data_IF_498309728936
#
_entry.id   IF_498309728936
#
_cell.length_a   1.000
_cell.length_b   1.000
_cell.length_c   1.000
_cell.angle_alpha   90.00
_cell.angle_beta   90.00
_cell.angle_gamma   90.00
#
_symmetry.space_group_name_H-M   'P 1'
#
loop_
_entity.id
_entity.type
_entity.pdbx_description
1 polymer ?
#
# COMPACT_ATOMS: atom_id res chain seq x y z
N UNK A 1 21.36 11.23 21.48
CA UNK A 1 22.28 9.61 21.44
C UNK A 1 21.58 8.55 20.80
N UNK A 2 20.78 8.21 21.25
CA UNK A 2 19.98 7.00 19.70
C UNK A 2 18.89 7.36 18.88
N UNK A 3 19.48 9.04 18.30
CA UNK A 3 17.79 9.06 17.42
C UNK A 3 18.73 9.37 16.16
N UNK A 4 17.35 8.28 15.33
CA UNK A 4 18.03 7.99 14.10
C UNK A 4 17.61 9.26 13.03
N UNK A 5 18.77 9.22 11.91
CA UNK A 5 18.98 10.00 11.20
C UNK A 5 17.82 10.59 10.50
N UNK A 6 17.31 11.99 10.24
CA UNK A 6 16.11 12.34 9.42
C UNK A 6 16.28 12.06 7.89
N UNK A 7 17.73 11.45 7.40
CA UNK A 7 17.52 10.66 6.00
C UNK A 7 16.73 9.57 5.87
N UNK A 8 17.17 8.80 7.12
CA UNK A 8 16.57 7.54 6.90
C UNK A 8 15.02 7.45 6.91
N UNK A 9 14.07 8.92 6.79
CA UNK A 9 12.94 8.76 6.77
C UNK A 9 12.32 8.45 5.23
N UNK A 10 13.23 9.18 4.22
CA UNK A 10 12.56 9.38 2.55
C UNK A 10 13.99 8.73 2.31
N UNK A 11 15.03 8.27 2.49
CA UNK A 11 15.83 7.98 1.82
C UNK A 11 15.93 6.41 2.25
N UNK A 12 15.61 5.57 0.92
CA UNK A 12 15.64 4.00 0.78
C UNK A 12 17.17 3.73 1.03
N UNK A 13 17.48 2.68 1.93
CA UNK A 13 18.51 1.89 2.02
C UNK A 13 19.06 1.01 1.00
N UNK A 14 20.65 0.41 1.14
CA UNK A 14 20.67 -0.15 -0.23
C UNK A 14 19.92 -1.45 0.09
N UNK A 15 19.35 -2.02 -0.94
CA UNK A 15 18.74 -3.16 -1.58
C UNK A 15 16.66 -3.05 -1.06
N UNK A 16 16.57 -1.69 -0.50
CA UNK A 16 15.33 -1.90 0.15
C UNK A 16 14.60 -1.34 -1.41
N UNK A 17 13.16 -2.46 -1.75
CA UNK A 17 12.24 -1.95 -2.78
C UNK A 17 11.30 -0.90 -2.38
N UNK A 18 11.22 0.39 -2.86
CA UNK A 18 9.59 1.58 -2.40
C UNK A 18 8.90 0.84 -2.47
N UNK A 19 8.41 -0.19 -3.04
CA UNK A 19 7.09 -0.76 -3.48
C UNK A 19 7.22 -2.56 -3.14
N UNK A 20 6.40 -2.96 -2.20
CA UNK A 20 6.73 -4.46 -1.97
C UNK A 20 4.82 -5.14 -2.59
N UNK A 21 4.87 -5.79 -3.25
CA UNK A 21 3.10 -6.69 -3.24
C UNK A 21 3.06 -8.03 -2.24
N UNK A 22 2.58 -8.17 -1.40
CA UNK A 22 1.86 -9.29 -0.80
C UNK A 22 0.73 -10.01 -1.03
N UNK A 23 0.51 -11.01 -1.92
CA UNK A 23 -0.72 -11.74 -1.88
C UNK A 23 -0.92 -12.02 -0.66
N UNK A 24 -1.96 -11.55 0.03
CA UNK A 24 -3.09 -12.08 0.83
C UNK A 24 -3.94 -13.45 0.36
N UNK A 25 -3.88 -13.92 -0.51
CA UNK A 25 -4.89 -14.84 -1.02
C UNK A 25 -5.21 -16.14 -0.57
N UNK A 26 -4.71 -16.42 0.97
CA UNK A 26 -4.26 -17.78 1.43
C UNK A 26 -5.03 -17.69 3.15
N UNK A 27 -5.79 -16.69 3.51
CA UNK A 27 -6.13 -17.17 4.88
C UNK A 27 -7.95 -15.95 5.21
N UNK A 28 -8.51 -15.19 4.60
CA UNK A 28 -9.72 -14.89 5.10
C UNK A 28 -10.29 -13.94 3.96
N UNK A 29 -9.57 -14.11 3.11
CA UNK A 29 -10.25 -12.72 2.04
C UNK A 29 -9.99 -13.35 0.32
N UNK A 30 -10.67 -13.83 0.03
CA UNK A 30 -10.38 -13.80 -1.84
C UNK A 30 -10.66 -12.41 -2.28
N UNK A 31 -10.04 -12.57 -3.24
CA UNK A 31 -9.17 -11.07 -4.00
C UNK A 31 -8.45 -10.38 -3.13
N UNK A 32 -7.97 -10.54 -2.37
CA UNK A 32 -6.96 -9.43 -1.30
C UNK A 32 -5.40 -9.66 -1.32
N UNK A 33 -4.67 -8.37 -1.32
CA UNK A 33 -3.53 -8.25 -0.82
C UNK A 33 -3.28 -6.86 -0.55
N UNK A 34 -1.67 -6.77 -0.19
CA UNK A 34 -0.95 -6.00 0.46
C UNK A 34 0.04 -5.15 -0.23
N UNK A 35 -0.38 -4.08 -0.67
CA UNK A 35 0.97 -3.32 -0.92
C UNK A 35 1.63 -2.64 0.04
N UNK A 36 3.28 -2.74 0.25
CA UNK A 36 3.61 -2.50 1.33
C UNK A 36 4.48 -0.78 0.82
N UNK A 37 4.69 -0.17 1.21
CA UNK A 37 5.07 1.06 0.52
C UNK A 37 6.30 1.71 1.87
N UNK A 38 7.29 1.10 1.74
CA UNK A 38 8.57 1.64 2.25
C UNK A 38 9.31 3.59 2.07
N UNK A 39 9.47 3.77 3.37
CA UNK A 39 9.93 5.56 3.42
C UNK A 39 8.98 6.23 2.91
N UNK A 40 7.69 6.11 3.18
CA UNK A 40 6.46 6.97 3.10
C UNK A 40 5.43 7.47 4.19
N UNK A 41 4.47 8.08 3.71
CA UNK A 41 3.39 8.45 5.65
C UNK A 41 1.91 8.06 4.66
N UNK A 42 1.32 8.70 6.01
CA UNK A 42 -0.10 9.43 6.03
C UNK A 42 -0.55 9.91 4.11
N UNK A 43 0.42 10.73 4.29
CA UNK A 43 0.46 11.74 2.65
C UNK A 43 -0.05 11.08 1.97
N UNK A 44 1.24 9.90 1.29
CA UNK A 44 0.79 8.74 0.26
C UNK A 44 -0.09 7.89 0.36
N UNK A 45 -0.28 7.31 2.26
CA UNK A 45 -1.21 6.40 2.22
C UNK A 45 -2.98 6.91 2.10
N UNK A 46 -2.97 8.07 2.33
CA UNK A 46 -4.27 8.23 2.61
C UNK A 46 -4.96 9.04 0.91
N UNK A 47 -3.96 9.35 0.10
CA UNK A 47 -4.29 9.77 -1.40
C UNK A 47 -4.67 8.95 -2.21
N UNK A 48 -3.87 7.72 -2.08
CA UNK A 48 -3.75 6.35 -2.70
C UNK A 48 -5.85 6.11 -1.94
N UNK A 49 -5.39 5.56 -1.02
CA UNK A 49 -6.75 4.88 -0.46
C UNK A 49 -7.91 6.14 -0.87
N UNK A 50 -8.10 7.32 -0.78
CA UNK A 50 -8.95 8.03 -1.75
C UNK A 50 -9.01 7.95 -2.94
N UNK A 51 -8.23 7.60 -3.28
CA UNK A 51 -8.37 7.39 -5.27
C UNK A 51 -8.64 5.74 -5.53
N UNK A 52 -8.62 4.89 -4.85
CA UNK A 52 -8.96 3.84 -4.84
C UNK A 52 -10.18 3.55 -4.51
N UNK A 53 -10.50 4.10 -3.71
CA UNK A 53 -12.39 4.56 -3.17
C UNK A 53 -13.21 5.01 -3.87
N UNK A 54 -12.73 5.51 -4.38
CA UNK A 54 -13.60 6.40 -6.41
C UNK A 54 -13.51 4.97 -6.81
N UNK A 55 -13.28 4.13 -7.28
CA UNK A 55 -13.00 3.32 -8.55
C UNK A 55 -14.35 2.10 -8.19
N UNK A 56 -15.17 1.60 -7.95
CA UNK A 56 -16.34 0.73 -8.24
C UNK A 56 -16.00 -0.49 -8.13
N UNK A 57 -15.02 -1.02 -9.04
CA UNK A 57 -14.17 -2.24 -8.81
C UNK A 57 -13.43 -2.62 -7.46
N UNK A 58 -13.55 -1.86 -6.82
CA UNK A 58 -12.87 -2.03 -5.42
C UNK A 58 -13.99 -2.17 -4.30
N UNK A 59 -13.92 -3.15 -3.43
CA UNK A 59 -14.83 -3.56 -2.62
C UNK A 59 -14.17 -2.31 -1.04
N UNK A 60 -12.89 -3.02 -0.86
CA UNK A 60 -11.99 -2.25 0.31
C UNK A 60 -10.63 -1.75 0.23
N UNK A 61 -10.67 -0.63 0.47
CA UNK A 61 -9.08 -0.20 0.46
C UNK A 61 -8.61 0.62 1.55
N UNK A 62 -7.54 0.26 2.78
CA UNK A 62 -7.71 0.76 3.78
C UNK A 62 -6.29 0.29 4.22
N UNK A 63 -5.39 1.69 4.21
CA UNK A 63 -4.11 1.70 4.82
C UNK A 63 -3.63 1.66 6.68
N UNK A 64 -2.63 1.12 7.06
CA UNK A 64 -2.10 0.93 8.65
C UNK A 64 -0.88 1.94 8.11
N UNK A 65 -0.15 2.76 9.25
CA UNK A 65 1.11 2.81 9.28
C UNK A 65 1.37 2.06 10.91
N UNK A 66 2.19 1.08 10.87
CA UNK A 66 2.24 -0.04 11.90
C UNK A 66 2.38 0.41 12.97
N UNK A 67 3.42 1.90 12.84
CA UNK A 67 4.38 2.25 14.21
C UNK A 67 5.04 3.25 13.51
N UNK A 68 4.72 4.90 14.80
CA UNK A 68 5.18 5.85 14.07
C UNK A 68 6.94 6.27 13.92
N UNK A 69 7.53 5.71 14.64
CA UNK A 69 8.94 5.41 14.40
C UNK A 69 9.72 4.33 12.59
N UNK A 70 8.43 4.35 12.41
CA UNK A 70 8.62 3.33 11.60
C UNK A 70 8.09 3.98 10.29
N UNK A 71 9.04 4.26 9.05
CA UNK A 71 8.54 5.13 7.80
C UNK A 71 7.87 4.04 6.98
N UNK A 72 6.85 3.59 7.21
CA UNK A 72 6.41 2.66 6.20
C UNK A 72 5.20 2.59 6.16
N UNK A 73 4.12 2.66 5.06
CA UNK A 73 2.51 2.30 5.50
C UNK A 73 2.42 0.33 4.70
N UNK A 74 1.26 0.36 5.20
CA UNK A 74 0.80 -0.83 4.47
C UNK A 74 -0.78 -0.88 4.33
N UNK A 75 -0.99 -0.88 2.72
CA UNK A 75 -2.12 -0.65 2.30
C UNK A 75 -2.27 -2.06 1.88
N UNK A 76 -4.14 -2.26 2.07
CA UNK A 76 -4.83 -3.25 1.80
C UNK A 76 -6.06 -2.96 1.53
N UNK A 77 -5.79 -3.50 -0.42
CA UNK A 77 -7.28 -3.55 -1.07
C UNK A 77 -7.28 -4.98 -1.21
N UNK A 78 -8.64 -5.06 -1.67
CA UNK A 78 -10.15 -5.83 -2.10
C UNK A 78 -10.49 -5.28 -2.96
N UNK A 79 -10.76 -6.17 -4.33
CA UNK A 79 -11.44 -6.40 -5.04
C UNK A 79 -12.52 -7.01 -5.41
N UNK A 80 -13.62 -6.35 -5.99
CA UNK A 80 -15.21 -7.10 -6.06
C UNK A 80 -15.08 -8.55 -6.73
N UNK A 81 -14.31 -8.85 -7.91
CA UNK A 81 -14.06 -9.76 -9.11
C UNK A 81 -12.59 -10.05 -9.31
N UNK A 82 -12.88 -11.39 -9.56
CA UNK A 82 -11.62 -12.27 -9.95
C UNK A 82 -10.70 -11.99 -11.33
N UNK A 83 -11.86 -12.28 -11.93
CA UNK A 83 -11.54 -12.13 -13.49
C UNK A 83 -11.05 -10.66 -14.11
N UNK A 84 -11.43 -9.90 -13.79
CA UNK A 84 -11.20 -8.18 -14.76
C UNK A 84 -10.44 -7.31 -14.22
N UNK A 85 -9.90 -7.61 -12.57
CA UNK A 85 -9.39 -6.80 -11.98
C UNK A 85 -8.46 -7.06 -11.16
N UNK A 86 -7.11 -7.56 -11.10
CA UNK A 86 -6.49 -7.94 -10.72
C UNK A 86 -5.73 -6.56 -9.18
N UNK A 87 -5.84 -6.86 -7.72
CA UNK A 87 -5.54 -6.27 -7.31
C UNK A 87 -4.29 -4.87 -7.28
N UNK A 88 -3.05 -5.34 -7.89
CA UNK A 88 -1.83 -4.75 -8.53
C UNK A 88 -2.24 -3.97 -9.48
N UNK A 89 -3.31 -4.34 -10.67
CA UNK A 89 -3.82 -3.73 -11.73
C UNK A 89 -4.74 -2.32 -11.79
N UNK A 90 -5.31 -2.69 -10.52
CA UNK A 90 -6.20 -1.48 -10.34
C UNK A 90 -5.42 -0.69 -9.45
N UNK A 91 -4.46 -1.09 -8.66
CA UNK A 91 -3.42 -0.15 -7.83
C UNK A 91 -2.64 0.94 -8.77
N UNK A 92 -2.39 0.02 -9.67
CA UNK A 92 -1.49 1.15 -11.19
C UNK A 92 -2.48 1.84 -11.79
N UNK A 93 -3.32 1.57 -12.02
CA UNK A 93 -4.59 2.43 -12.75
C UNK A 93 -4.89 3.39 -12.36
N UNK A 94 -5.50 3.08 -10.80
CA UNK A 94 -6.34 4.57 -9.85
C UNK A 94 -4.81 5.71 -9.80
N UNK A 95 -3.59 5.20 -9.93
CA UNK A 95 -2.31 6.15 -10.45
C UNK A 95 -2.52 7.03 -11.55
N UNK A 96 -3.02 6.42 -12.67
CA UNK A 96 -2.61 6.72 -13.86
C UNK A 96 -3.44 7.67 -14.34
N UNK A 97 -5.28 8.07 -13.29
CA UNK A 97 -5.85 9.03 -13.65
C UNK A 97 -5.74 10.22 -12.68
#
# INVERSE_FOLDING_TARGET
MNEPKRADSYRLSEGEKKCEWKDSANEKMANSGTLVINKEDHTMGNLIRMQLLRDKQVKFAGYIHPHPLIHKIELRVQTLDRALSTPMQVGSEGVRE
#
